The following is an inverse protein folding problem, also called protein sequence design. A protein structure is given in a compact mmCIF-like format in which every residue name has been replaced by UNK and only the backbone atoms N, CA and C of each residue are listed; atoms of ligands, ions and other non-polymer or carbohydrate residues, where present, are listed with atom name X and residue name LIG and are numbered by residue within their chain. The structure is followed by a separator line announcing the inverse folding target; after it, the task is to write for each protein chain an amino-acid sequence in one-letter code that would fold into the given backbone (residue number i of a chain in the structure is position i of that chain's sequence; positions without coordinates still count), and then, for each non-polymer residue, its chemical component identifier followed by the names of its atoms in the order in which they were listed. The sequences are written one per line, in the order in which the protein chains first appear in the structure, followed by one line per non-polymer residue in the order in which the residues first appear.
data_IF_411149934108
#
_entry.id   IF_411149934108
#
_cell.length_a   1.000
_cell.length_b   1.000
_cell.length_c   1.000
_cell.angle_alpha   90.00
_cell.angle_beta   90.00
_cell.angle_gamma   90.00
#
_symmetry.space_group_name_H-M   'P 1'
#
loop_
_entity.id
_entity.type
_entity.pdbx_description
1 polymer ?
#
# COMPACT_ATOMS: atom_id res chain seq x y z
N UNK A 1 34.23 18.41 18.72
CA UNK A 1 33.20 16.96 18.52
C UNK A 1 33.68 16.19 19.76
N UNK A 2 32.86 15.72 20.87
CA UNK A 2 32.78 14.76 21.58
C UNK A 2 32.82 13.21 20.82
N UNK A 3 34.07 13.06 20.81
CA UNK A 3 33.77 11.71 20.05
C UNK A 3 32.64 9.94 20.12
N UNK A 4 32.23 10.53 21.57
CA UNK A 4 31.40 9.38 21.78
C UNK A 4 29.91 9.90 21.40
N UNK A 5 29.58 10.89 21.11
CA UNK A 5 27.95 11.17 20.02
C UNK A 5 28.20 10.57 18.82
N UNK A 6 29.37 11.30 18.13
CA UNK A 6 29.20 10.58 16.51
C UNK A 6 29.78 9.14 16.71
N UNK A 7 30.26 8.58 17.77
CA UNK A 7 30.02 7.08 17.80
C UNK A 7 28.48 6.44 18.16
N UNK A 8 27.54 7.10 18.28
CA UNK A 8 26.45 6.69 19.25
C UNK A 8 25.52 6.98 17.59
N UNK A 9 25.68 8.19 16.90
CA UNK A 9 25.04 8.35 15.68
C UNK A 9 25.10 7.62 14.85
N UNK A 10 26.93 6.85 14.32
CA UNK A 10 27.44 6.14 13.47
C UNK A 10 26.92 4.61 13.98
N UNK A 11 26.83 4.60 15.40
CA UNK A 11 26.01 3.05 15.15
C UNK A 11 24.71 2.78 15.01
N UNK A 12 24.00 3.89 15.15
CA UNK A 12 22.75 3.86 14.98
C UNK A 12 21.97 3.96 13.50
N UNK A 13 23.15 4.44 12.76
CA UNK A 13 23.07 4.49 11.26
C UNK A 13 23.16 3.34 10.71
N UNK A 14 24.82 2.50 11.14
CA UNK A 14 24.78 1.25 10.79
C UNK A 14 23.72 0.43 11.15
N UNK A 15 23.17 0.16 11.63
CA UNK A 15 21.75 -0.33 12.18
C UNK A 15 20.24 -0.47 11.08
N UNK A 16 20.53 1.03 10.63
CA UNK A 16 19.59 0.78 9.67
C UNK A 16 19.84 1.02 7.96
N UNK A 17 18.48 -0.33 7.87
CA UNK A 17 19.18 -0.57 6.42
C UNK A 17 19.22 0.64 5.06
N UNK A 18 20.41 0.43 4.91
CA UNK A 18 20.97 1.97 3.99
C UNK A 18 20.30 1.60 2.24
N UNK A 19 20.18 0.32 2.00
CA UNK A 19 19.49 0.40 0.58
C UNK A 19 17.73 0.80 0.19
N UNK A 20 17.19 1.20 1.56
CA UNK A 20 15.91 2.03 1.14
C UNK A 20 15.74 3.12 1.72
N UNK A 21 15.41 4.25 1.18
CA UNK A 21 15.25 5.53 1.53
C UNK A 21 14.05 5.79 1.34
N UNK A 22 13.03 6.02 2.09
CA UNK A 22 11.52 6.84 1.53
C UNK A 22 11.34 8.15 1.06
N UNK A 23 12.68 9.29 0.92
CA UNK A 23 12.49 10.47 0.73
C UNK A 23 14.09 10.76 -1.02
N UNK A 24 13.80 11.38 -1.17
CA UNK A 24 14.51 12.02 -2.35
C UNK A 24 16.21 12.53 -1.44
N UNK A 25 17.22 11.82 -1.42
CA UNK A 25 18.78 11.80 -0.95
C UNK A 25 19.07 13.04 -1.81
N UNK A 26 18.69 13.58 -2.48
CA UNK A 26 19.19 14.83 -3.80
C UNK A 26 18.52 16.20 -2.79
N UNK A 27 17.41 15.75 -2.92
CA UNK A 27 16.62 17.24 -1.83
C UNK A 27 16.92 17.72 -0.47
N UNK A 28 17.02 16.38 0.27
CA UNK A 28 17.72 16.49 1.55
C UNK A 28 19.15 16.90 1.74
N UNK A 29 20.18 17.06 0.87
CA UNK A 29 21.29 17.54 0.70
C UNK A 29 21.15 18.90 0.10
N UNK A 30 20.12 18.70 -0.57
CA UNK A 30 20.04 20.40 -1.53
C UNK A 30 20.95 20.16 -2.99
N UNK A 31 20.80 19.28 -3.39
CA UNK A 31 22.14 18.63 -4.26
C UNK A 31 20.98 18.80 -5.88
N UNK A 32 21.86 18.79 -7.17
CA UNK A 32 21.37 18.00 -8.24
C UNK A 32 21.55 16.69 -8.09
N UNK A 33 20.62 16.37 -9.08
CA UNK A 33 20.97 14.87 -9.47
C UNK A 33 21.97 14.61 -10.29
N UNK A 34 22.61 15.66 -11.00
CA UNK A 34 23.88 15.41 -11.51
C UNK A 34 24.82 16.00 -10.60
N UNK A 35 25.00 15.96 -9.72
CA UNK A 35 25.97 16.31 -8.85
C UNK A 35 27.32 15.36 -8.48
N UNK A 36 28.72 15.77 -8.41
CA UNK A 36 29.66 15.52 -8.58
C UNK A 36 29.55 14.53 -6.79
N UNK A 37 30.74 13.64 -6.88
CA UNK A 37 30.99 12.92 -5.74
C UNK A 37 31.68 14.09 -4.52
N UNK A 38 32.44 14.85 -5.19
CA UNK A 38 32.79 16.02 -4.39
C UNK A 38 31.94 17.16 -3.81
N UNK A 39 30.84 16.79 -4.60
CA UNK A 39 29.70 17.98 -4.03
C UNK A 39 28.99 17.58 -3.01
N UNK A 40 29.07 15.87 -3.09
CA UNK A 40 27.93 15.45 -2.14
C UNK A 40 28.38 15.64 -0.58
N UNK A 41 30.16 15.21 -0.66
CA UNK A 41 30.57 15.45 0.60
C UNK A 41 30.21 16.80 0.94
N UNK A 42 30.88 17.92 0.47
CA UNK A 42 30.40 19.38 0.71
C UNK A 42 29.44 19.64 1.10
N UNK A 43 28.23 19.27 0.61
CA UNK A 43 26.71 19.46 1.00
C UNK A 43 26.38 18.79 2.52
N UNK A 44 26.89 17.49 2.13
CA UNK A 44 27.14 17.06 4.13
C UNK A 44 27.16 17.92 4.85
N UNK A 45 28.84 18.16 4.50
CA UNK A 45 29.44 18.73 5.86
C UNK A 45 29.16 20.22 6.13
N UNK A 46 28.16 20.70 5.14
CA UNK A 46 27.24 22.00 5.07
C UNK A 46 26.07 21.81 6.06
N UNK A 47 25.11 20.82 5.65
CA UNK A 47 23.89 20.92 6.16
C UNK A 47 24.05 20.06 7.41
N UNK A 48 25.19 18.88 8.13
CA UNK A 48 25.44 18.31 9.32
C UNK A 48 25.98 19.67 9.99
N UNK A 49 26.79 20.55 9.63
CA UNK A 49 27.43 21.78 10.41
C UNK A 49 25.82 22.32 11.12
N UNK A 50 25.24 22.93 10.23
CA UNK A 50 23.50 23.84 10.54
C UNK A 50 22.54 22.84 11.47
N UNK A 51 22.49 21.30 11.15
CA UNK A 51 21.49 20.51 12.00
C UNK A 51 22.57 19.87 12.35
N UNK A 52 23.56 20.32 13.38
CA UNK A 52 23.94 20.10 14.77
C UNK A 52 23.07 19.83 15.74
N UNK A 53 23.35 19.23 16.57
CA UNK A 53 22.27 18.86 17.92
C UNK A 53 22.87 19.83 18.83
N UNK A 54 24.70 19.87 18.79
CA UNK A 54 25.11 20.81 20.30
C UNK A 54 25.29 22.37 19.72
N UNK A 55 24.30 23.01 18.48
CA UNK A 55 24.32 24.08 17.85
C UNK A 55 22.92 24.67 18.03
N UNK A 56 22.56 23.34 18.13
CA UNK A 56 20.46 23.54 17.67
C UNK A 56 20.13 23.39 19.64
N UNK A 57 20.45 23.86 20.19
CA UNK A 57 20.43 23.86 21.91
C UNK A 57 19.18 23.67 22.28
N UNK A 58 18.35 24.50 21.89
CA UNK A 58 16.71 24.86 21.43
C UNK A 58 15.87 23.71 20.81
N UNK A 59 16.56 23.04 19.98
CA UNK A 59 15.73 22.29 18.86
C UNK A 59 16.50 21.14 18.50
N UNK A 60 16.89 20.18 19.90
CA UNK A 60 17.96 19.27 19.88
C UNK A 60 16.63 17.98 18.86
N UNK A 61 16.05 17.81 19.06
CA UNK A 61 15.15 16.44 18.95
C UNK A 61 14.77 16.71 16.84
N UNK A 62 14.68 17.98 16.16
CA UNK A 62 14.50 18.16 15.28
C UNK A 62 15.67 18.43 14.23
N UNK A 63 17.20 18.95 15.35
CA UNK A 63 18.01 18.82 14.80
C UNK A 63 18.75 17.17 14.48
N UNK A 64 18.27 16.52 15.41
CA UNK A 64 18.84 15.11 15.55
C UNK A 64 18.11 14.35 14.58
N UNK A 65 16.90 14.61 14.37
CA UNK A 65 15.93 13.67 13.23
C UNK A 65 16.29 14.33 11.66
N UNK A 66 16.50 15.28 11.44
CA UNK A 66 17.16 15.95 10.24
C UNK A 66 19.16 15.63 10.28
N UNK A 67 19.41 15.11 11.16
CA UNK A 67 20.80 15.00 10.95
C UNK A 67 21.06 13.86 10.82
N UNK A 68 20.09 12.50 10.85
CA UNK A 68 19.67 11.00 10.82
C UNK A 68 19.42 11.00 9.20
N UNK A 69 18.53 11.85 8.69
CA UNK A 69 17.96 11.93 7.26
C UNK A 69 19.19 12.66 6.39
N UNK A 70 19.91 13.59 6.76
CA UNK A 70 21.02 14.14 6.09
C UNK A 70 22.28 12.78 6.16
N UNK A 71 22.96 12.57 6.84
CA UNK A 71 23.31 11.45 7.28
C UNK A 71 23.13 10.21 6.33
N UNK A 72 21.82 9.44 6.00
CA UNK A 72 21.18 8.72 5.53
C UNK A 72 21.19 8.90 3.96
N UNK A 73 20.64 9.87 4.00
CA UNK A 73 20.86 10.39 2.40
C UNK A 73 22.20 10.49 1.56
N UNK A 74 23.69 10.90 2.72
CA UNK A 74 24.88 11.04 1.97
C UNK A 74 25.67 9.38 1.94
N UNK A 75 25.24 8.61 2.94
CA UNK A 75 25.29 7.28 3.02
C UNK A 75 25.05 6.40 1.64
N UNK A 76 23.52 6.82 1.47
CA UNK A 76 23.25 6.05 -0.13
C UNK A 76 23.50 7.01 -1.37
N UNK A 77 23.83 7.81 -1.52
CA UNK A 77 24.42 8.97 -2.29
C UNK A 77 26.08 8.69 -2.76
N UNK A 78 26.56 8.15 -1.55
CA UNK A 78 28.35 7.49 -1.43
C UNK A 78 28.30 6.13 -2.53
N UNK A 79 27.11 5.54 -2.04
CA UNK A 79 26.87 4.02 -2.97
C UNK A 79 27.26 4.55 -4.00
N UNK A 80 27.79 3.52 -4.68
CA UNK A 80 27.58 4.49 -5.91
C UNK A 80 26.26 3.09 -7.08
N UNK A 81 26.21 2.09 -6.58
CA UNK A 81 25.56 1.13 -6.73
C UNK A 81 23.69 1.27 -6.59
N UNK A 82 23.70 1.95 -5.24
CA UNK A 82 22.31 2.56 -4.89
C UNK A 82 22.34 4.01 -5.98
N UNK A 83 23.48 4.37 -5.46
CA UNK A 83 22.84 5.99 -6.94
C UNK A 83 22.33 5.21 -8.11
N UNK A 84 23.03 4.51 -8.76
CA UNK A 84 22.94 4.47 -10.40
C UNK A 84 21.12 3.30 -10.07
N UNK A 85 21.10 2.83 -9.75
CA UNK A 85 19.73 1.82 -9.07
C UNK A 85 18.08 2.99 -8.98
N UNK A 86 18.38 4.56 -8.30
CA UNK A 86 18.19 5.28 -8.09
C UNK A 86 17.97 6.03 -9.03
N UNK A 87 18.88 6.32 -9.84
CA UNK A 87 18.81 6.98 -10.81
C UNK A 87 18.11 6.72 -12.27
N UNK A 88 17.91 5.35 -11.82
CA UNK A 88 17.94 4.85 -13.18
C UNK A 88 16.34 4.41 -12.94
N UNK A 89 15.26 4.09 -11.96
CA UNK A 89 14.44 4.01 -11.46
C UNK A 89 13.72 5.66 -11.95
N UNK A 90 14.18 6.87 -10.94
CA UNK A 90 13.44 7.95 -11.23
C UNK A 90 13.51 8.16 -12.50
N UNK A 91 14.69 8.12 -13.68
CA UNK A 91 14.49 8.40 -15.05
C UNK A 91 13.58 7.73 -15.69
N UNK A 92 13.40 6.74 -14.98
CA UNK A 92 12.40 5.24 -15.83
C UNK A 92 11.08 6.18 -15.24
N UNK A 93 10.35 6.69 -14.14
CA UNK A 93 9.50 6.92 -13.82
C UNK A 93 9.24 8.26 -14.87
N UNK A 94 10.52 9.10 -14.92
CA UNK A 94 10.48 10.54 -15.51
C UNK A 94 10.04 10.36 -16.91
N UNK A 95 10.42 9.38 -17.96
CA UNK A 95 10.04 8.91 -18.93
C UNK A 95 8.44 7.98 -19.11
N UNK A 96 8.14 7.87 -18.23
CA UNK A 96 7.09 7.11 -18.19
C UNK A 96 5.82 8.09 -18.30
N UNK A 97 6.27 9.40 -17.76
CA UNK A 97 5.35 10.42 -17.30
C UNK A 97 5.09 11.72 -18.53
N UNK A 98 6.12 11.31 -19.36
CA UNK A 98 6.41 12.11 -20.65
C UNK A 98 5.85 10.99 -21.52
N UNK A 99 5.95 9.70 -21.60
CA UNK A 99 5.11 9.05 -22.68
C UNK A 99 3.47 9.50 -22.44
N UNK A 100 3.13 9.17 -20.79
CA UNK A 100 1.83 9.19 -21.05
C UNK A 100 0.91 10.62 -21.59
N UNK A 101 1.94 11.60 -21.13
CA UNK A 101 1.70 13.26 -21.67
C UNK A 101 1.73 13.33 -23.03
N UNK A 102 2.47 12.38 -23.78
CA UNK A 102 2.41 12.80 -25.18
C UNK A 102 1.32 11.66 -25.30
N UNK A 103 1.13 10.84 -24.92
CA UNK A 103 -0.06 9.76 -25.35
C UNK A 103 -1.56 10.73 -25.28
N UNK A 104 -1.52 11.13 -24.35
CA UNK A 104 -3.05 11.79 -24.03
C UNK A 104 -2.86 13.16 -24.95
N UNK A 105 -2.17 13.82 -25.41
CA UNK A 105 -1.83 14.88 -26.29
C UNK A 105 -2.59 13.90 -27.83
N UNK A 106 -1.56 13.00 -28.16
CA UNK A 106 -1.68 12.74 -29.72
C UNK A 106 -3.53 11.68 -29.46
N UNK A 107 -4.33 11.01 -28.31
CA UNK A 107 -5.27 10.86 -28.57
C UNK A 107 -6.58 12.04 -28.45
N UNK A 108 -5.83 13.10 -27.65
CA UNK A 108 -6.74 14.32 -27.91
C UNK A 108 -6.76 14.97 -29.29
N UNK A 109 -5.49 14.43 -30.20
CA UNK A 109 -5.74 15.06 -31.53
C UNK A 109 -6.30 14.47 -32.50
N UNK A 110 -5.80 12.90 -32.42
CA UNK A 110 -6.88 12.11 -32.96
C UNK A 110 -8.49 12.12 -32.55
N UNK A 111 -8.67 11.91 -31.96
CA UNK A 111 -10.32 12.15 -31.15
C UNK A 111 -11.00 13.08 -31.87
N UNK A 112 -10.34 14.33 -31.33
CA UNK A 112 -10.66 15.51 -32.50
C UNK A 112 -11.08 15.66 -33.74
N UNK A 113 -9.78 15.25 -34.59
CA UNK A 113 -10.01 14.38 -36.14
C UNK A 113 -11.16 13.91 -36.69
N UNK A 114 -11.56 13.02 -35.68
CA UNK A 114 -12.67 11.58 -35.76
C UNK A 114 -13.63 12.50 -35.92
N UNK A 115 -14.05 13.42 -34.52
CA UNK A 115 -15.34 13.70 -34.13
C UNK A 115 -15.22 15.01 -35.52
N UNK A 116 -14.28 15.66 -35.77
CA UNK A 116 -14.20 16.69 -37.42
C UNK A 116 -15.34 15.79 -38.20
N UNK A 117 -14.08 14.95 -38.69
CA UNK A 117 -14.70 13.66 -39.69
C UNK A 117 -16.06 13.21 -39.72
N UNK A 118 -16.35 12.76 -38.47
CA UNK A 118 -17.76 12.26 -38.30
C UNK A 118 -19.08 13.29 -38.59
N UNK A 119 -18.86 14.54 -38.15
CA UNK A 119 -19.59 15.61 -37.87
C UNK A 119 -19.94 15.79 -39.21
N UNK A 120 -18.96 16.49 -40.30
CA UNK A 120 -18.70 16.70 -42.04
C UNK A 120 -19.32 15.68 -42.39
N UNK A 121 -19.11 14.06 -42.17
CA UNK A 121 -20.09 13.03 -42.60
C UNK A 121 -21.64 13.32 -42.60
N UNK A 122 -22.10 13.91 -41.71
CA UNK A 122 -23.50 14.00 -41.23
C UNK A 122 -23.71 15.86 -41.46
N UNK A 123 -23.22 16.22 -41.43
CA UNK A 123 -23.69 17.65 -42.22
C UNK A 123 -23.57 17.74 -43.81
N UNK A 124 -22.87 16.78 -44.47
CA UNK A 124 -22.86 16.48 -45.82
C UNK A 124 -24.56 15.66 -46.12
N UNK A 125 -24.33 14.36 -45.45
CA UNK A 125 -25.45 13.49 -45.51
C UNK A 125 -26.78 14.17 -45.26
N UNK A 126 -26.77 15.33 -44.42
CA UNK A 126 -28.11 16.02 -44.20
C UNK A 126 -28.61 17.03 -45.15
N UNK A 127 -27.64 17.70 -45.70
CA UNK A 127 -27.19 18.24 -46.82
C UNK A 127 -27.87 18.00 -48.10
N UNK A 128 -27.54 16.52 -48.59
CA UNK A 128 -28.15 15.62 -49.27
C UNK A 128 -29.15 15.28 -48.94
N UNK A 129 -29.72 14.63 -48.09
CA UNK A 129 -31.15 14.37 -47.61
C UNK A 129 -32.30 15.84 -47.85
N UNK A 130 -31.50 17.00 -47.89
CA UNK A 130 -32.60 18.16 -47.79
C UNK A 130 -32.36 19.21 -49.25
N UNK A 131 -31.62 18.57 -50.11
CA UNK A 131 -31.07 19.48 -51.32
C UNK A 131 -32.09 17.83 -52.33
N UNK A 132 -32.31 16.19 -52.00
CA UNK A 132 -32.80 15.83 -52.98
C UNK A 132 -34.77 15.24 -52.44
N UNK A 133 -34.90 16.43 -51.48
CA UNK A 133 -36.18 16.48 -51.27
C UNK A 133 -36.72 17.98 -51.36
N UNK A 134 -37.39 17.92 -52.87
CA UNK A 134 -38.39 19.13 -52.95
C UNK A 134 -39.27 19.09 -52.17
N UNK A 135 -39.83 20.08 -51.80
CA UNK A 135 -41.07 21.18 -50.87
C UNK A 135 -41.63 19.89 -50.45
N UNK A 136 -42.07 19.32 -49.52
CA UNK A 136 -43.42 18.85 -48.48
C UNK A 136 -43.24 19.64 -47.19
N UNK A 137 -44.94 19.81 -47.89
CA UNK A 137 -45.69 20.88 -47.01
C UNK A 137 -45.64 20.51 -45.11
N UNK A 138 -45.33 21.92 -44.84
CA UNK A 138 -45.11 22.44 -43.39
C UNK A 138 -45.47 21.40 -42.36
N UNK A 139 -44.96 20.43 -42.04
CA UNK A 139 -45.22 19.54 -40.75
C UNK A 139 -45.43 20.46 -39.69
N UNK A 140 -46.48 19.90 -39.30
CA UNK A 140 -47.36 20.17 -37.80
C UNK A 140 -45.81 20.67 -36.84
N UNK A 141 -45.46 21.52 -36.27
CA UNK A 141 -44.50 21.97 -35.00
C UNK A 141 -43.83 20.33 -34.46
N UNK A 142 -42.43 20.98 -34.95
CA UNK A 142 -41.47 19.54 -33.85
C UNK A 142 -41.76 19.80 -32.97
N UNK A 143 -42.52 20.86 -32.37
CA UNK A 143 -41.90 20.73 -30.20
C UNK A 143 -42.38 19.14 -29.63
N UNK A 144 -43.37 18.73 -30.05
CA UNK A 144 -44.08 17.59 -29.16
C UNK A 144 -43.08 16.86 -28.89
N UNK A 145 -42.14 16.29 -29.69
CA UNK A 145 -41.02 15.42 -30.22
C UNK A 145 -39.67 15.68 -29.51
N UNK A 146 -39.41 17.10 -29.43
CA UNK A 146 -38.15 17.62 -28.89
C UNK A 146 -38.50 17.72 -27.18
N UNK A 147 -39.51 17.75 -26.64
CA UNK A 147 -39.83 17.42 -25.13
C UNK A 147 -39.63 16.20 -24.70
N UNK A 148 -40.28 15.34 -25.12
CA UNK A 148 -39.99 13.68 -24.91
C UNK A 148 -38.32 13.48 -25.08
N UNK A 149 -37.74 13.71 -26.07
CA UNK A 149 -36.17 13.51 -26.15
C UNK A 149 -35.73 14.50 -25.43
N UNK A 150 -35.55 15.33 -24.38
CA UNK A 150 -35.03 16.18 -23.24
C UNK A 150 -35.24 15.71 -22.04
N UNK A 151 -36.86 14.65 -22.26
CA UNK A 151 -37.16 14.31 -21.16
C UNK A 151 -36.10 12.71 -20.74
N UNK A 152 -36.26 11.96 -22.03
CA UNK A 152 -35.41 10.99 -22.04
C UNK A 152 -33.81 11.01 -21.51
N UNK A 153 -33.33 12.23 -22.38
CA UNK A 153 -31.87 12.57 -21.37
C UNK A 153 -31.64 12.83 -20.34
N UNK A 154 -33.02 13.31 -19.66
CA UNK A 154 -32.94 13.97 -17.93
C UNK A 154 -33.15 12.52 -17.26
N UNK A 155 -33.83 11.67 -17.78
CA UNK A 155 -33.94 10.00 -17.38
C UNK A 155 -32.56 9.11 -17.32
N UNK A 156 -31.95 9.88 -18.33
CA UNK A 156 -31.24 9.03 -18.47
C UNK A 156 -29.89 9.86 -17.81
N UNK A 157 -29.26 11.03 -17.82
CA UNK A 157 -29.07 11.71 -16.64
C UNK A 157 -28.92 11.32 -14.94
N UNK A 158 -30.17 11.19 -14.32
CA UNK A 158 -30.21 10.95 -13.23
C UNK A 158 -30.34 9.50 -13.33
N UNK A 159 -30.69 8.35 -14.03
CA UNK A 159 -30.30 7.14 -13.66
C UNK A 159 -28.98 7.31 -13.60
N UNK A 160 -27.63 7.74 -14.14
CA UNK A 160 -26.59 7.70 -14.20
C UNK A 160 -25.40 8.01 -13.20
N UNK A 161 -26.67 9.48 -12.07
CA UNK A 161 -26.25 10.08 -11.39
C UNK A 161 -26.21 9.26 -9.87
N UNK A 162 -27.46 8.31 -10.43
CA UNK A 162 -27.95 7.27 -8.96
C UNK A 162 -26.83 6.32 -9.15
N UNK A 163 -26.73 5.84 -10.25
CA UNK A 163 -25.99 4.49 -10.16
C UNK A 163 -24.41 5.02 -9.62
N UNK A 164 -24.11 6.61 -10.02
CA UNK A 164 -22.49 7.00 -9.59
C UNK A 164 -22.70 7.35 -8.47
N UNK A 165 -23.67 7.74 -7.50
CA UNK A 165 -23.62 7.58 -5.81
C UNK A 165 -23.57 6.34 -5.28
N UNK A 166 -24.71 5.59 -5.24
CA UNK A 166 -24.80 4.47 -5.29
C UNK A 166 -23.71 3.38 -5.36
N UNK A 167 -22.70 3.82 -6.43
CA UNK A 167 -21.34 3.08 -6.26
C UNK A 167 -20.51 3.80 -5.40
N UNK A 168 -20.23 5.12 -5.44
CA UNK A 168 -19.51 6.07 -4.58
C UNK A 168 -19.71 5.62 -2.91
N UNK A 169 -21.73 5.20 -2.45
CA UNK A 169 -21.93 4.59 -1.19
C UNK A 169 -21.40 3.52 -0.86
N UNK A 170 -21.60 2.54 -2.15
CA UNK A 170 -20.60 1.17 -1.90
C UNK A 170 -19.09 0.96 -1.66
N UNK A 171 -18.51 1.92 -2.31
CA UNK A 171 -17.30 2.56 -2.33
C UNK A 171 -16.65 2.73 -0.36
N UNK A 172 -17.69 4.13 -0.64
CA UNK A 172 -17.53 4.68 1.66
C UNK A 172 -17.77 3.20 2.21
N UNK A 173 -18.70 2.38 2.23
CA UNK A 173 -19.10 1.86 2.98
C UNK A 173 -18.24 0.42 3.13
N UNK A 174 -17.39 0.27 1.90
CA UNK A 174 -16.60 -0.89 1.82
C UNK A 174 -14.90 -0.11 2.59
N UNK A 175 -14.59 0.76 2.28
CA UNK A 175 -13.90 2.16 3.08
C UNK A 175 -13.98 2.07 4.46
N UNK A 176 -15.40 2.26 4.45
CA UNK A 176 -15.42 1.96 6.17
C UNK A 176 -15.63 0.73 7.38
N UNK A 177 -15.96 -0.58 6.16
CA UNK A 177 -15.87 -1.88 6.23
C UNK A 177 -14.42 -2.22 6.57
N UNK A 178 -13.58 -1.45 5.95
CA UNK A 178 -11.88 -1.76 6.00
C UNK A 178 -11.42 -1.04 7.23
N UNK A 179 -11.90 0.64 7.44
CA UNK A 179 -11.58 0.76 8.54
C UNK A 179 -11.93 0.31 9.61
N UNK A 180 -13.10 -0.08 9.93
CA UNK A 180 -13.66 -0.33 10.72
C UNK A 180 -12.93 -2.25 11.11
N UNK A 181 -12.88 -2.48 10.45
CA UNK A 181 -12.22 -3.82 10.64
C UNK A 181 -10.92 -3.47 11.10
N UNK A 182 -9.97 -2.66 10.37
CA UNK A 182 -8.80 -2.17 11.27
C UNK A 182 -8.53 -1.58 12.10
N UNK A 183 -9.39 -0.71 12.87
CA UNK A 183 -9.72 0.08 14.29
C UNK A 183 -9.95 -1.69 15.07
N UNK A 184 -10.97 -2.71 14.73
CA UNK A 184 -10.76 -3.99 15.76
C UNK A 184 -10.21 -4.17 15.42
N UNK A 185 -9.23 -4.56 14.69
CA UNK A 185 -7.35 -4.82 14.62
C UNK A 185 -6.56 -4.38 15.48
N UNK A 186 -6.72 -2.69 15.73
CA UNK A 186 -6.08 -1.90 16.22
C UNK A 186 -6.12 -2.21 17.87
N UNK A 187 -7.79 -2.59 18.01
CA UNK A 187 -7.89 -3.12 20.11
C UNK A 187 -7.47 -4.65 20.05
N UNK A 188 -7.22 -5.72 19.68
CA UNK A 188 -6.77 -7.00 19.17
C UNK A 188 -5.46 -6.64 20.05
N UNK A 189 -5.35 -6.89 21.55
CA UNK A 189 -4.33 -7.01 22.27
C UNK A 189 -3.55 -8.37 22.10
N UNK A 190 -3.03 -8.41 21.43
CA UNK A 190 -2.74 -10.29 20.89
C UNK A 190 -1.94 -10.81 21.91
N UNK A 191 -2.38 -12.02 22.41
CA UNK A 191 -1.74 -13.23 23.26
C UNK A 191 0.12 -12.61 23.12
N UNK A 192 0.27 -11.78 24.62
CA UNK A 192 2.22 -11.73 24.41
C UNK A 192 2.63 -12.14 25.32
N UNK A 193 3.40 -13.08 25.21
CA UNK A 193 4.49 -13.49 26.24
C UNK A 193 5.90 -13.42 26.05
N UNK A 194 6.01 -13.08 27.33
CA UNK A 194 7.43 -12.51 27.51
C UNK A 194 8.35 -13.82 28.40
N UNK A 195 9.84 -14.12 27.26
CA UNK A 195 10.49 -15.19 28.04
C UNK A 195 11.56 -14.28 28.34
N UNK A 196 12.29 -15.14 29.38
CA UNK A 196 13.41 -14.31 29.96
C UNK A 196 14.52 -15.82 30.60
N UNK A 197 15.56 -15.76 29.93
CA UNK A 197 16.69 -16.69 30.52
C UNK A 197 17.95 -16.23 31.09
N UNK A 198 18.87 -16.53 31.58
CA UNK A 198 20.44 -16.36 32.11
C UNK A 198 20.92 -16.47 30.83
N UNK A 199 21.84 -15.32 30.93
CA UNK A 199 22.88 -15.31 29.65
C UNK A 199 23.68 -15.03 30.53
N UNK A 200 24.50 -15.75 30.21
CA UNK A 200 26.38 -15.95 30.49
C UNK A 200 27.14 -15.05 30.02
N UNK A 201 28.12 -14.40 30.71
CA UNK A 201 28.83 -13.08 30.36
C UNK A 201 29.92 -13.48 29.01
N UNK A 202 29.98 -14.67 28.87
CA UNK A 202 31.32 -15.30 27.96
C UNK A 202 30.25 -15.22 26.39
N UNK A 203 29.67 -15.43 26.23
CA UNK A 203 29.26 -15.31 24.76
C UNK A 203 28.06 -14.21 24.62
N UNK A 204 28.50 -13.66 23.94
CA UNK A 204 27.86 -12.58 22.99
C UNK A 204 26.73 -12.83 22.41
N UNK A 205 26.01 -14.49 21.56
CA UNK A 205 25.06 -15.27 21.22
C UNK A 205 24.13 -15.55 22.15
N UNK A 206 22.96 -15.39 21.85
CA UNK A 206 21.72 -15.34 22.67
C UNK A 206 21.81 -17.00 22.40
N UNK A 207 21.24 -17.92 23.75
CA UNK A 207 21.11 -19.06 23.76
C UNK A 207 19.67 -19.76 22.91
N UNK A 208 18.94 -18.77 23.02
CA UNK A 208 17.69 -19.13 22.10
C UNK A 208 17.81 -17.57 21.07
N UNK A 209 17.41 -18.55 19.45
CA UNK A 209 17.57 -18.10 18.62
C UNK A 209 15.93 -17.72 17.97
N UNK A 210 15.67 -16.90 16.90
CA UNK A 210 14.26 -16.49 16.49
C UNK A 210 13.91 -18.15 15.81
N UNK A 211 14.96 -18.77 14.85
CA UNK A 211 13.85 -20.30 15.19
C UNK A 211 14.05 -21.45 15.87
N UNK A 212 14.98 -21.77 17.03
CA UNK A 212 14.73 -22.19 17.87
C UNK A 212 13.20 -21.91 19.12
N UNK A 213 13.14 -20.76 18.78
CA UNK A 213 11.78 -20.31 19.67
C UNK A 213 10.57 -20.64 19.03
N UNK A 214 10.85 -20.20 17.23
CA UNK A 214 9.59 -20.93 16.57
C UNK A 214 9.45 -22.39 16.49
N UNK A 215 10.36 -22.77 16.63
CA UNK A 215 10.25 -24.61 16.80
C UNK A 215 9.47 -24.95 17.93
N UNK A 216 9.97 -24.62 19.12
CA UNK A 216 9.46 -24.94 20.79
C UNK A 216 8.20 -24.20 20.55
N UNK A 217 7.62 -23.07 20.00
CA UNK A 217 6.24 -22.10 20.43
C UNK A 217 5.42 -22.10 19.31
N UNK A 218 6.09 -22.60 18.20
CA UNK A 218 5.37 -23.00 16.66
C UNK A 218 4.19 -24.09 17.11
N UNK A 219 4.53 -25.17 18.07
CA UNK A 219 3.88 -26.23 18.12
C UNK A 219 2.20 -25.92 19.40
N UNK A 220 2.41 -25.33 20.10
CA UNK A 220 1.23 -24.15 20.65
C UNK A 220 0.59 -23.09 20.04
N UNK A 221 1.14 -22.47 18.75
CA UNK A 221 -0.07 -21.53 18.12
C UNK A 221 0.51 -21.47 17.18
N UNK A 222 -0.05 -19.87 16.46
CA UNK A 222 0.60 -19.35 15.35
C UNK A 222 1.05 -18.32 15.94
N UNK A 223 2.61 -17.48 15.15
CA UNK A 223 3.04 -16.42 16.34
C UNK A 223 3.04 -15.70 14.92
N UNK A 224 3.05 -14.65 15.31
CA UNK A 224 2.73 -12.99 14.34
C UNK A 224 4.59 -12.39 14.34
N UNK A 225 4.57 -12.23 15.52
CA UNK A 225 5.94 -11.29 15.47
C UNK A 225 7.24 -12.01 16.77
N UNK A 226 8.23 -12.22 16.37
CA UNK A 226 9.45 -12.88 17.76
C UNK A 226 10.36 -11.50 17.64
N UNK A 227 10.61 -10.80 19.19
CA UNK A 227 11.67 -10.00 19.68
C UNK A 227 12.51 -10.63 20.07
N UNK A 228 13.69 -10.84 20.22
CA UNK A 228 14.41 -11.36 20.89
C UNK A 228 15.47 -10.00 21.59
N UNK A 229 15.76 -9.73 22.56
CA UNK A 229 16.91 -8.58 23.14
C UNK A 229 17.99 -9.68 23.95
N UNK A 230 19.38 -9.13 23.85
CA UNK A 230 20.77 -9.18 24.09
C UNK A 230 20.83 -9.28 25.33
N UNK A 231 19.73 -8.88 26.36
CA UNK A 231 19.80 -8.74 27.84
C UNK A 231 19.07 -10.30 28.22
N UNK A 232 18.93 -10.94 26.93
CA UNK A 232 18.62 -12.63 27.42
C UNK A 232 16.80 -12.85 27.98
N UNK A 233 16.13 -12.27 26.84
CA UNK A 233 14.77 -11.60 27.14
C UNK A 233 14.20 -12.23 25.51
N UNK A 234 13.00 -12.51 25.53
CA UNK A 234 12.11 -12.47 23.86
C UNK A 234 10.36 -12.31 24.48
N UNK A 235 9.73 -11.27 23.42
CA UNK A 235 8.86 -11.33 23.57
C UNK A 235 7.98 -11.92 21.95
N UNK A 236 6.92 -12.58 22.37
CA UNK A 236 6.44 -13.44 21.46
C UNK A 236 5.08 -12.97 21.66
N UNK A 237 4.59 -12.27 20.03
CA UNK A 237 3.27 -12.04 20.08
C UNK A 237 2.56 -13.17 19.07
N UNK A 238 1.20 -13.65 19.72
CA UNK A 238 0.82 -15.13 19.01
C UNK A 238 -0.31 -14.50 18.25
N UNK A 239 -1.06 -14.74 17.11
CA UNK A 239 -2.16 -14.75 16.19
C UNK A 239 -3.53 -15.52 17.14
N UNK A 240 -2.80 -17.00 17.58
CA UNK A 240 -3.79 -17.79 18.01
C UNK A 240 -2.86 -18.75 19.03
N UNK A 241 -3.34 -19.06 20.09
CA UNK A 241 -2.73 -20.01 21.16
C UNK A 241 -3.89 -21.43 20.94
N UNK A 242 -3.33 -22.27 20.59
CA UNK A 242 -4.18 -24.02 20.60
C UNK A 242 -3.98 -24.06 21.99
N UNK A 243 -3.33 -24.35 22.91
CA UNK A 243 -3.02 -25.03 24.10
C UNK A 243 -2.01 -23.96 25.54
N UNK A 244 -2.93 -23.37 25.83
CA UNK A 244 -2.06 -22.43 26.81
C UNK A 244 -1.70 -23.29 27.78
N UNK A 245 -2.10 -23.62 28.45
CA UNK A 245 -1.57 -24.58 29.79
C UNK A 245 -0.39 -25.22 29.33
N UNK A 246 -0.07 -25.94 28.00
CA UNK A 246 0.68 -26.55 27.49
C UNK A 246 2.08 -25.90 27.34
N UNK A 247 1.79 -24.59 26.93
CA UNK A 247 2.71 -23.07 26.53
C UNK A 247 3.40 -22.62 28.08
N UNK A 248 2.65 -22.42 29.30
CA UNK A 248 2.83 -22.15 30.49
C UNK A 248 3.48 -22.98 31.04
N UNK A 249 3.77 -24.55 30.87
CA UNK A 249 4.76 -25.26 31.86
C UNK A 249 5.93 -25.87 30.79
N UNK A 250 6.00 -24.46 29.21
CA UNK A 250 6.96 -25.03 28.52
C UNK A 250 8.53 -24.54 29.43
N UNK A 251 9.57 -25.65 29.71
CA UNK A 251 10.60 -24.37 30.27
C UNK A 251 12.15 -24.13 29.51
N UNK A 252 11.89 -24.49 28.42
CA UNK A 252 13.17 -24.42 26.85
C UNK A 252 13.61 -25.89 27.50
N UNK A 253 15.25 -25.46 26.82
CA UNK A 253 16.50 -26.24 26.93
C UNK A 253 16.99 -26.66 28.60
N UNK A 254 17.20 -27.86 28.85
CA UNK A 254 17.63 -28.36 30.29
C UNK A 254 18.67 -27.37 30.68
N UNK A 255 19.76 -26.73 30.05
CA UNK A 255 21.24 -26.30 30.17
C UNK A 255 20.61 -24.81 30.47
N UNK A 256 19.57 -24.31 30.06
CA UNK A 256 19.31 -23.00 29.71
C UNK A 256 17.75 -22.38 30.28
N UNK A 257 17.09 -23.06 31.33
CA UNK A 257 15.42 -22.85 31.45
C UNK A 257 15.18 -20.86 31.19
N UNK A 258 14.15 -20.85 30.40
CA UNK A 258 13.40 -19.60 30.58
C UNK A 258 11.85 -19.46 31.76
N UNK A 259 12.20 -18.41 32.04
CA UNK A 259 10.67 -18.13 32.34
C UNK A 259 9.90 -17.59 31.74
N UNK A 260 8.69 -18.11 31.71
CA UNK A 260 7.56 -17.18 31.36
C UNK A 260 6.62 -16.90 31.73
N UNK A 261 5.86 -15.06 31.04
CA UNK A 261 5.22 -14.39 31.91
C UNK A 261 3.89 -13.68 30.74
N UNK A 262 2.79 -14.02 30.84
CA UNK A 262 2.19 -13.07 29.91
C UNK A 262 2.35 -11.57 30.35
N UNK A 263 2.40 -11.14 28.86
CA UNK A 263 2.37 -9.41 29.51
C UNK A 263 0.73 -8.85 29.09
N UNK A 264 0.73 -7.73 29.82
CA UNK A 264 -0.57 -6.58 29.78
C UNK A 264 -2.18 -7.60 30.20
N UNK A 265 -2.21 -8.64 30.76
CA UNK A 265 -3.10 -9.59 31.21
C UNK A 265 -3.85 -10.02 29.54
N UNK A 266 -3.14 -10.63 28.79
CA UNK A 266 -3.05 -10.84 27.60
C UNK A 266 -3.43 -12.68 27.54
N UNK A 267 -2.96 -13.26 28.35
CA UNK A 267 -3.62 -14.98 28.88
C UNK A 267 -4.47 -15.00 28.35
N UNK A 268 -4.83 -16.01 27.01
CA UNK A 268 -6.49 -16.61 26.80
C UNK A 268 -6.88 -17.58 27.44
N UNK A 269 -8.00 -16.84 28.06
CA UNK A 269 -9.50 -16.97 28.76
C UNK A 269 -9.43 -18.81 27.90
N UNK A 270 -9.70 -19.82 29.13
CA UNK A 270 -9.37 -21.69 28.50
C UNK A 270 -10.59 -21.63 28.06
N UNK A 271 -11.07 -21.87 27.20
CA UNK A 271 -12.05 -22.73 26.02
C UNK A 271 -13.22 -21.74 26.03
N UNK A 272 -13.39 -21.13 24.61
CA UNK A 272 -14.33 -21.60 23.85
C UNK A 272 -13.93 -22.37 22.61
N UNK A 273 -13.99 -23.49 21.99
CA UNK A 273 -13.79 -24.14 21.25
C UNK A 273 -15.00 -23.46 19.99
N UNK A 274 -14.39 -23.32 19.07
CA UNK A 274 -15.01 -22.62 17.76
C UNK A 274 -13.89 -23.44 16.86
N UNK A 275 -14.33 -24.55 16.25
CA UNK A 275 -14.11 -25.25 15.12
C UNK A 275 -14.82 -24.47 14.34
N UNK A 276 -13.72 -23.89 13.18
CA UNK A 276 -14.07 -22.83 11.87
C UNK A 276 -15.59 -23.81 11.33
N UNK A 277 -16.93 -23.21 11.69
CA UNK A 277 -17.47 -23.28 11.40
C UNK A 277 -17.44 -23.44 9.30
N UNK A 278 -16.96 -24.24 8.90
CA UNK A 278 -16.33 -24.11 7.27
C UNK A 278 -17.57 -23.10 6.59
N UNK A 279 -16.85 -22.26 6.33
CA UNK A 279 -17.65 -21.26 5.46
C UNK A 279 -18.52 -22.33 4.19
N UNK A 280 -19.74 -22.55 4.96
CA UNK A 280 -20.20 -23.00 3.27
C UNK A 280 -20.80 -22.14 2.14
N UNK A 281 -19.52 -21.80 1.48
CA UNK A 281 -19.47 -21.30 0.30
C UNK A 281 -19.10 -21.98 -0.31
N UNK A 282 -19.83 -22.40 -1.30
CA UNK A 282 -19.17 -23.48 -2.95
C UNK A 282 -18.11 -22.89 -3.09
N UNK A 283 -16.64 -23.46 -3.41
CA UNK A 283 -15.78 -23.20 -3.65
C UNK A 283 -15.73 -23.33 -4.74
N UNK A 284 -16.36 -24.38 -5.48
CA UNK A 284 -16.30 -24.41 -7.13
C UNK A 284 -17.14 -23.46 -7.85
N UNK A 285 -17.77 -22.18 -7.37
CA UNK A 285 -18.24 -21.03 -8.36
C UNK A 285 -17.13 -20.14 -8.15
N UNK A 286 -16.41 -19.47 -7.01
CA UNK A 286 -15.38 -18.67 -7.21
C UNK A 286 -13.88 -18.65 -7.98
N UNK A 287 -13.49 -20.16 -7.90
CA UNK A 287 -12.44 -20.34 -9.06
C UNK A 287 -12.34 -20.60 -10.16
N UNK A 288 -13.69 -20.71 -11.05
CA UNK A 288 -13.87 -20.38 -12.18
C UNK A 288 -14.31 -19.19 -13.08
N UNK A 289 -14.33 -17.98 -11.98
CA UNK A 289 -14.44 -16.36 -12.06
C UNK A 289 -12.87 -15.91 -12.04
N UNK A 290 -12.07 -16.19 -11.57
CA UNK A 290 -10.43 -16.19 -11.70
C UNK A 290 -10.04 -15.94 -13.02
N UNK A 291 -9.97 -17.08 -13.48
CA UNK A 291 -9.02 -17.78 -14.39
C UNK A 291 -10.08 -17.80 -16.08
N UNK A 292 -11.12 -16.96 -15.93
CA UNK A 292 -11.80 -17.17 -17.67
C UNK A 292 -11.38 -15.75 -18.40
N UNK A 293 -10.72 -16.35 -19.87
CA UNK A 293 -10.69 -15.29 -20.82
C UNK A 293 -11.63 -14.38 -21.11
N UNK A 294 -11.03 -13.34 -21.44
CA UNK A 294 -11.59 -12.31 -21.69
C UNK A 294 -12.64 -11.72 -22.81
N UNK A 295 -12.90 -13.24 -23.62
CA UNK A 295 -14.37 -13.95 -24.67
C UNK A 295 -15.29 -14.55 -23.80
N UNK A 296 -14.56 -15.39 -22.45
CA UNK A 296 -15.74 -15.83 -22.11
C UNK A 296 -16.27 -15.28 -21.17
N UNK A 297 -15.75 -13.87 -20.35
CA UNK A 297 -16.84 -12.71 -20.13
C UNK A 297 -17.75 -12.43 -21.03
N UNK A 298 -17.08 -12.00 -22.07
CA UNK A 298 -18.12 -11.26 -22.88
C UNK A 298 -19.51 -12.26 -23.02
N UNK A 299 -19.10 -13.54 -23.44
CA UNK A 299 -20.39 -14.80 -22.92
C UNK A 299 -21.25 -14.91 -22.07
N UNK A 300 -20.62 -14.22 -20.88
CA UNK A 300 -21.39 -14.50 -19.45
C UNK A 300 -21.99 -13.16 -19.44
N UNK A 301 -21.45 -12.21 -19.74
CA UNK A 301 -22.35 -10.88 -19.21
C UNK A 301 -23.46 -10.88 -20.61
N UNK A 302 -23.68 -11.60 -22.18
CA UNK A 302 -24.36 -11.64 -22.60
C UNK A 302 -25.68 -12.66 -22.04
N UNK A 303 -25.18 -13.52 -21.68
CA UNK A 303 -26.28 -14.70 -20.76
C UNK A 303 -26.60 -13.82 -19.59
N UNK A 304 -26.47 -13.19 -18.79
CA UNK A 304 -27.19 -12.89 -17.75
C UNK A 304 -27.99 -11.36 -18.37
N UNK A 305 -27.80 -10.36 -19.26
CA UNK A 305 -28.47 -10.13 -19.98
C UNK A 305 -29.57 -10.25 -20.74
N UNK A 306 -29.31 -11.45 -21.13
CA UNK A 306 -30.31 -11.90 -21.73
C UNK A 306 -31.47 -12.60 -21.12
N UNK A 307 -31.22 -13.01 -19.67
CA UNK A 307 -31.58 -13.19 -18.56
C UNK A 307 -32.43 -12.38 -17.63
N UNK A 308 -32.02 -11.02 -17.63
CA UNK A 308 -32.93 -9.67 -16.79
C UNK A 308 -33.74 -9.26 -18.60
N UNK A 309 -33.52 -9.70 -19.51
CA UNK A 309 -34.55 -9.26 -20.50
C UNK A 309 -35.61 -10.54 -20.74
N UNK A 310 -35.64 -11.60 -19.98
CA UNK A 310 -37.01 -12.10 -20.34
C UNK A 310 -38.35 -12.31 -18.95
N UNK A 311 -37.99 -11.48 -18.05
CA UNK A 311 -38.45 -11.58 -16.60
C UNK A 311 -39.12 -9.92 -16.78
N UNK A 312 -39.62 -9.29 -17.94
CA UNK A 312 -39.87 -7.94 -18.02
C UNK A 312 -41.23 -8.47 -18.93
#
# INVERSE_FOLDING_TARGET
MSTRELKLLNEMAKTTDIKRIEFDPYEVLGLQPQCEENEIDRAFKKSALKWHPDKNLTNKDKAEEMFIKIYRAYEFLKDKEARVQYDQQRAAKLKRAQYEEQRRATDSTRRRKLIEDLEAREAAATDIKRSKMPEYHQAPSRAPRDDKLEELRKQGAEMLRKMQAEFAEKEREQAERLTKASTSKSNLQLPTLKLRWKTTEKSQESPYDENKLRQIFGKHGKMETIIISKGGSAIIEFLNVKDVDRLENEAGDAECPFKLKWLYDSRPKEKSFMEPEKPSVDIHANKAIFDMSHAEMEDFEAQVLQSMFKNS
#
